data_IF_826791707077
#
_entry.id   IF_826791707077
#
_cell.length_a   1.000
_cell.length_b   1.000
_cell.length_c   1.000
_cell.angle_alpha   90.00
_cell.angle_beta   90.00
_cell.angle_gamma   90.00
#
_symmetry.space_group_name_H-M   'P 1'
#
loop_
_entity.id
_entity.type
_entity.pdbx_description
1 polymer ?
#
# COMPACT_ATOMS: atom_id res chain seq x y z
N UNK A 1 -5.61 -9.14 11.96
CA UNK A 1 -4.36 -8.14 12.69
C UNK A 1 -3.41 -9.36 12.12
N UNK A 2 -2.57 -8.92 11.91
CA UNK A 2 -1.31 -9.04 11.07
C UNK A 2 0.26 -9.32 11.52
N UNK A 3 -0.02 -9.03 12.85
CA UNK A 3 1.25 -9.36 13.34
C UNK A 3 1.91 -8.25 14.13
N UNK A 4 1.89 -7.29 13.70
CA UNK A 4 2.92 -6.08 14.36
C UNK A 4 2.93 -5.87 15.83
N UNK A 5 2.31 -6.20 16.58
CA UNK A 5 2.53 -6.31 17.98
C UNK A 5 3.35 -7.37 18.46
N UNK A 6 3.16 -8.44 17.64
CA UNK A 6 4.21 -9.90 18.21
C UNK A 6 5.49 -9.02 17.38
N UNK A 7 5.46 -8.46 16.24
CA UNK A 7 6.93 -8.45 15.70
C UNK A 7 7.88 -7.17 16.87
N UNK A 8 6.61 -6.28 16.84
CA UNK A 8 7.14 -5.39 18.36
C UNK A 8 8.44 -5.85 19.35
N UNK A 9 7.01 -7.12 20.29
CA UNK A 9 7.44 -7.69 21.72
C UNK A 9 9.20 -8.50 21.03
N UNK A 10 9.01 -8.39 19.95
CA UNK A 10 10.32 -9.63 19.33
C UNK A 10 11.13 -8.64 19.17
N UNK A 11 11.16 -7.27 18.72
CA UNK A 11 12.09 -6.66 18.45
C UNK A 11 13.04 -5.80 19.72
N UNK A 12 11.80 -5.46 20.39
CA UNK A 12 12.10 -5.10 21.61
C UNK A 12 11.22 -5.72 22.95
N UNK A 13 11.48 -6.86 23.61
CA UNK A 13 10.77 -7.30 24.21
C UNK A 13 10.56 -6.85 25.43
N UNK A 14 11.16 -5.60 26.20
CA UNK A 14 10.80 -5.05 27.28
C UNK A 14 9.68 -4.17 26.95
N UNK A 15 9.10 -4.28 25.89
CA UNK A 15 7.28 -3.48 25.99
C UNK A 15 6.57 -4.15 25.96
N UNK A 16 6.95 -5.17 26.41
CA UNK A 16 5.54 -6.16 27.14
C UNK A 16 4.16 -5.73 26.49
N UNK A 17 4.34 -5.88 25.50
CA UNK A 17 2.41 -5.43 25.00
C UNK A 17 1.96 -6.46 25.16
N UNK A 18 0.43 -6.70 25.18
CA UNK A 18 -0.55 -7.21 25.13
C UNK A 18 -0.86 -7.73 24.23
N UNK A 19 -0.13 -9.01 23.24
CA UNK A 19 -0.53 -9.63 22.35
C UNK A 19 -1.95 -10.20 22.73
N UNK A 20 -3.06 -10.11 21.85
CA UNK A 20 -3.96 -10.70 21.65
C UNK A 20 -3.81 -12.44 20.92
N UNK A 21 -4.43 -13.49 21.06
CA UNK A 21 -3.79 -14.96 20.45
C UNK A 21 -5.17 -14.73 19.54
N UNK A 22 -4.67 -15.70 18.38
CA UNK A 22 -6.14 -16.45 17.25
C UNK A 22 -7.36 -16.43 18.01
N UNK A 23 -8.24 -15.26 17.08
CA UNK A 23 -9.85 -15.56 17.31
C UNK A 23 -10.05 -16.85 17.31
N UNK A 24 -10.59 -18.05 17.93
CA UNK A 24 -11.14 -19.31 17.52
C UNK A 24 -12.51 -19.28 16.89
N UNK A 25 -13.25 -18.10 16.51
CA UNK A 25 -14.33 -18.15 16.37
C UNK A 25 -14.00 -17.50 14.26
N UNK A 26 -12.88 -16.85 14.05
CA UNK A 26 -13.02 -16.54 12.48
C UNK A 26 -11.68 -16.64 12.05
N UNK A 27 -10.46 -17.32 12.71
CA UNK A 27 -9.12 -17.12 11.79
C UNK A 27 -8.61 -16.20 11.53
N UNK A 28 -9.13 -15.02 12.13
CA UNK A 28 -8.25 -13.81 11.68
C UNK A 28 -7.34 -13.38 13.02
N UNK A 29 -6.47 -12.71 13.09
CA UNK A 29 -5.86 -11.95 14.31
C UNK A 29 -6.86 -11.40 14.98
N UNK A 30 -6.83 -10.97 15.87
CA UNK A 30 -7.73 -10.22 17.21
C UNK A 30 -7.38 -8.49 16.62
N UNK A 31 -7.82 -7.85 16.80
CA UNK A 31 -6.73 -6.54 16.89
C UNK A 31 -6.80 -5.66 17.82
N UNK A 32 -5.93 -6.12 18.73
CA UNK A 32 -5.68 -5.37 19.90
C UNK A 32 -5.37 -3.36 20.16
N UNK A 33 -4.52 -3.31 19.12
CA UNK A 33 -3.91 -1.73 18.95
C UNK A 33 -5.17 -1.50 18.43
N UNK A 34 -5.54 -0.79 19.32
CA UNK A 34 -6.86 0.43 19.23
C UNK A 34 -7.02 2.06 19.03
N UNK A 35 -5.70 2.31 19.10
CA UNK A 35 -4.97 3.37 19.54
C UNK A 35 -3.58 3.76 18.68
N UNK A 36 -3.66 4.67 18.11
CA UNK A 36 -2.19 5.10 17.32
C UNK A 36 -0.86 5.53 19.07
N UNK A 37 -0.16 5.00 19.18
CA UNK A 37 1.08 4.76 19.92
C UNK A 37 2.38 5.27 20.14
N UNK A 38 3.30 6.11 20.70
CA UNK A 38 4.28 6.72 20.49
C UNK A 38 5.40 5.59 21.72
N UNK A 39 6.31 4.78 20.89
CA UNK A 39 7.04 4.22 21.59
C UNK A 39 8.66 4.82 21.13
N UNK A 40 9.19 5.18 22.60
CA UNK A 40 10.42 5.61 22.54
C UNK A 40 11.40 4.52 22.45
N UNK A 41 12.58 4.95 21.68
CA UNK A 41 13.36 3.02 21.61
C UNK A 41 14.60 3.73 22.95
N UNK A 42 15.01 3.33 23.95
CA UNK A 42 15.78 4.14 24.63
C UNK A 42 17.24 3.54 24.09
N UNK A 43 17.34 2.44 23.82
CA UNK A 43 18.53 1.91 23.04
C UNK A 43 19.21 2.65 21.85
N UNK A 44 17.91 3.36 20.97
CA UNK A 44 18.16 3.63 19.78
C UNK A 44 17.19 4.87 19.52
N UNK A 45 17.84 5.96 19.18
CA UNK A 45 17.79 7.70 19.20
C UNK A 45 16.64 7.75 18.35
N UNK A 46 15.28 7.62 18.36
CA UNK A 46 14.37 7.26 17.18
C UNK A 46 13.27 6.30 18.48
N UNK A 47 12.04 6.23 17.24
CA UNK A 47 10.34 6.29 18.03
C UNK A 47 10.11 5.39 17.08
N UNK A 48 8.95 4.56 17.47
CA UNK A 48 8.09 3.28 16.82
C UNK A 48 6.52 4.44 16.86
N UNK A 49 6.13 3.73 15.70
CA UNK A 49 4.58 4.75 15.45
C UNK A 49 3.87 3.58 15.83
N UNK A 50 3.32 2.94 16.66
CA UNK A 50 2.64 1.59 16.54
C UNK A 50 0.75 2.25 16.08
N UNK A 51 0.40 1.68 15.52
CA UNK A 51 -1.26 2.45 14.57
C UNK A 51 -1.62 1.59 14.91
N UNK A 52 -3.36 1.63 14.38
CA UNK A 52 -3.82 -0.01 14.52
C UNK A 52 -3.72 0.19 12.44
N UNK A 53 -4.07 -1.12 12.44
CA UNK A 53 -3.77 -1.32 11.19
C UNK A 53 -5.32 -0.71 10.28
N UNK A 54 -4.56 -0.08 8.76
CA UNK A 54 -6.00 0.78 7.87
C UNK A 54 -6.93 -0.40 7.49
N UNK A 55 -8.26 -0.26 7.76
CA UNK A 55 -9.10 -0.79 7.54
C UNK A 55 -9.83 -1.03 6.18
N UNK A 56 -9.31 -0.03 5.76
CA UNK A 56 -10.14 0.67 4.95
C UNK A 56 -9.13 1.85 4.18
N UNK A 57 -8.60 1.95 2.78
CA UNK A 57 -7.85 3.42 2.26
C UNK A 57 -8.62 4.03 1.98
N UNK A 58 -8.00 5.24 2.35
CA UNK A 58 -9.08 6.55 1.44
C UNK A 58 -8.76 6.74 0.47
N UNK A 59 -8.32 6.47 -0.98
CA UNK A 59 -7.36 7.47 -2.09
C UNK A 59 -8.04 8.56 -2.69
N UNK A 60 -9.34 9.01 -2.29
CA UNK A 60 -9.94 10.46 -2.52
C UNK A 60 -8.72 11.61 -2.84
N UNK A 61 -7.66 11.62 -2.40
CA UNK A 61 -6.71 12.58 -2.72
C UNK A 61 -5.55 12.61 -3.63
N UNK A 62 -5.74 11.46 -4.41
CA UNK A 62 -5.19 10.55 -5.55
C UNK A 62 -5.65 11.24 -7.04
N UNK A 63 -4.80 11.49 -7.70
CA UNK A 63 -5.95 11.73 -9.05
C UNK A 63 -4.97 10.35 -9.77
N UNK A 64 -6.22 10.18 -10.42
CA UNK A 64 -5.34 9.17 -11.46
C UNK A 64 -4.54 9.14 -12.32
N UNK A 65 -4.21 10.21 -12.84
CA UNK A 65 -2.45 10.88 -13.57
C UNK A 65 -1.85 10.61 -12.57
N UNK A 66 -1.60 10.49 -11.06
CA UNK A 66 -0.54 10.41 -9.82
C UNK A 66 -0.40 9.49 -9.52
N UNK A 67 -1.25 8.33 -9.98
CA UNK A 67 -1.30 7.15 -9.46
C UNK A 67 -0.07 6.24 -10.04
N UNK A 68 0.57 6.80 -11.07
CA UNK A 68 1.73 5.55 -12.21
C UNK A 68 2.92 6.03 -11.48
N UNK A 69 3.22 7.64 -10.64
CA UNK A 69 4.20 7.98 -9.99
C UNK A 69 4.57 7.28 -8.48
N UNK A 70 3.50 7.27 -7.68
CA UNK A 70 3.34 6.18 -6.80
C UNK A 70 3.90 4.55 -7.12
N UNK A 71 4.00 4.19 -7.88
CA UNK A 71 4.48 3.01 -8.54
C UNK A 71 6.05 3.05 -8.73
N UNK A 72 7.06 3.01 -7.65
CA UNK A 72 8.55 3.00 -7.90
C UNK A 72 8.77 2.30 -8.96
N UNK A 73 8.50 1.22 -9.39
CA UNK A 73 8.79 0.35 -10.51
C UNK A 73 8.50 0.34 -11.66
N UNK A 74 7.63 1.47 -12.16
CA UNK A 74 7.61 2.42 -12.90
C UNK A 74 8.33 3.37 -13.72
N UNK A 75 8.72 3.97 -13.02
CA UNK A 75 9.53 5.48 -13.20
C UNK A 75 10.17 5.16 -14.51
N UNK A 76 11.56 4.16 -13.97
CA UNK A 76 12.46 4.15 -15.22
C UNK A 76 11.62 3.11 -16.93
N UNK A 77 10.57 2.98 -16.43
CA UNK A 77 9.63 2.71 -17.96
C UNK A 77 8.76 3.67 -17.93
N UNK A 78 7.96 4.33 -17.63
CA UNK A 78 7.40 5.77 -17.88
C UNK A 78 7.86 6.61 -18.91
N UNK A 79 9.06 6.18 -18.81
CA UNK A 79 9.59 7.15 -19.92
C UNK A 79 10.08 7.03 -20.86
N UNK A 80 9.44 6.08 -21.30
CA UNK A 80 9.47 5.25 -22.70
C UNK A 80 8.11 5.55 -22.94
N UNK A 81 7.09 5.81 -22.79
CA UNK A 81 5.97 5.67 -23.22
C UNK A 81 5.97 7.04 -24.16
N UNK A 82 4.86 6.36 -24.79
CA UNK A 82 4.84 7.47 -26.29
C UNK A 82 3.83 8.64 -26.10
N UNK A 83 3.21 8.53 -25.15
CA UNK A 83 2.03 9.78 -24.78
C UNK A 83 2.46 10.39 -23.45
N UNK A 84 2.74 11.92 -23.67
CA UNK A 84 3.07 12.22 -21.62
C UNK A 84 1.92 12.18 -21.52
N UNK A 85 1.28 11.86 -20.01
CA UNK A 85 0.25 11.75 -19.23
C UNK A 85 -0.70 10.42 -19.28
N UNK A 86 0.61 9.36 -19.76
CA UNK A 86 -0.19 7.93 -20.38
C UNK A 86 -0.57 6.97 -19.11
N UNK A 87 -1.44 7.06 -18.45
CA UNK A 87 -2.05 6.05 -18.02
C UNK A 87 -1.70 4.65 -17.31
N UNK A 88 -0.87 3.85 -17.87
CA UNK A 88 -0.23 2.58 -18.70
C UNK A 88 -1.50 1.50 -18.35
N UNK A 89 -2.70 1.86 -19.44
CA UNK A 89 -3.57 0.89 -19.48
C UNK A 89 -3.94 0.59 -20.75
N UNK A 90 -4.57 1.70 -21.33
CA UNK A 90 -5.32 1.32 -22.43
C UNK A 90 -4.06 1.91 -24.09
N UNK A 91 -3.30 3.12 -23.53
CA UNK A 91 -2.26 3.55 -23.92
C UNK A 91 -1.17 2.35 -25.13
N UNK A 92 -1.24 2.34 -26.66
CA UNK A 92 -0.61 2.11 -27.33
C UNK A 92 0.81 2.80 -26.80
N UNK A 93 2.14 1.27 -27.42
CA UNK A 93 3.40 1.72 -26.91
C UNK A 93 3.83 2.19 -25.65
N UNK A 94 3.26 1.44 -24.52
CA UNK A 94 3.61 1.95 -23.41
C UNK A 94 4.81 1.00 -22.57
N UNK A 95 5.82 2.03 -22.31
CA UNK A 95 6.72 1.26 -21.19
C UNK A 95 6.65 0.12 -19.96
N UNK A 96 5.47 0.63 -19.76
CA UNK A 96 5.72 -0.09 -18.01
C UNK A 96 4.69 -1.41 -19.01
N UNK A 97 3.65 -1.00 -19.55
CA UNK A 97 3.31 -2.94 -20.26
C UNK A 97 4.14 -3.13 -20.97
N UNK A 98 5.18 -2.95 -21.97
CA UNK A 98 6.29 -3.52 -22.44
C UNK A 98 7.10 -3.96 -20.79
N UNK A 99 7.35 -3.66 -20.42
CA UNK A 99 8.13 -4.24 -19.40
C UNK A 99 7.40 -5.12 -18.03
N UNK A 100 6.02 -5.03 -18.17
CA UNK A 100 5.19 -6.22 -17.62
C UNK A 100 5.35 -7.60 -18.71
N UNK A 101 5.26 -7.05 -19.73
CA UNK A 101 5.15 -8.01 -21.03
C UNK A 101 6.54 -8.89 -20.97
N UNK A 102 7.46 -7.99 -20.64
CA UNK A 102 9.11 -8.56 -20.58
C UNK A 102 9.24 -9.31 -18.61
N UNK A 103 8.64 -9.45 -18.09
CA UNK A 103 8.99 -9.64 -16.63
C UNK A 103 9.69 -9.12 -15.39
N UNK A 104 9.93 -7.44 -16.26
CA UNK A 104 10.97 -7.12 -15.36
C UNK A 104 9.88 -6.66 -14.50
N UNK A 105 8.40 -6.18 -14.55
CA UNK A 105 7.68 -5.74 -13.65
C UNK A 105 6.56 -6.78 -13.37
N UNK A 106 6.24 -7.09 -12.20
CA UNK A 106 5.27 -8.46 -11.75
C UNK A 106 4.10 -7.91 -12.94
N UNK A 107 3.51 -9.21 -13.35
CA UNK A 107 2.00 -8.83 -13.56
C UNK A 107 1.04 -8.74 -12.41
N UNK A 108 1.40 -9.13 -11.25
CA UNK A 108 0.50 -9.38 -9.73
C UNK A 108 0.77 -7.77 -9.66
N UNK A 109 1.47 -6.94 -9.79
CA UNK A 109 1.42 -5.82 -9.16
C UNK A 109 0.78 -4.61 -10.67
N UNK A 110 1.63 -5.25 -11.48
CA UNK A 110 0.58 -4.37 -12.63
C UNK A 110 -1.00 -4.60 -12.49
N UNK A 111 -1.23 -5.74 -12.53
CA UNK A 111 -2.75 -6.00 -12.10
C UNK A 111 -3.94 -5.48 -11.03
N UNK A 112 -2.97 -5.13 -10.03
CA UNK A 112 -3.47 -4.32 -9.03
C UNK A 112 -3.12 -2.85 -9.08
N UNK A 113 -2.19 -2.18 -10.06
CA UNK A 113 -2.21 -1.00 -10.15
C UNK A 113 -3.67 -0.80 -10.92
N UNK A 114 -3.92 -1.57 -11.93
CA UNK A 114 -5.18 -1.17 -13.15
C UNK A 114 -6.28 -1.22 -11.96
N UNK A 115 -6.57 -1.76 -10.92
CA UNK A 115 -7.58 -1.98 -10.39
C UNK A 115 -7.66 -0.86 -9.34
N UNK A 116 -6.34 -0.57 -9.09
CA UNK A 116 -6.71 1.02 -8.08
C UNK A 116 -6.57 2.13 -8.77
N UNK A 117 -6.34 2.20 -10.32
CA UNK A 117 -6.42 3.20 -11.14
C UNK A 117 -8.14 2.87 -11.29
N UNK A 118 -8.56 2.02 -11.76
CA UNK A 118 -10.34 2.33 -11.80
C UNK A 118 -11.08 2.63 -10.74
N UNK A 119 -10.69 1.95 -9.59
CA UNK A 119 -11.49 2.66 -8.31
C UNK A 119 -11.33 4.04 -8.05
N UNK A 120 -9.95 4.64 -8.74
CA UNK A 120 -10.04 6.04 -8.38
C UNK A 120 -10.81 6.88 -9.85
N UNK A 121 -10.80 6.19 -11.13
CA UNK A 121 -11.83 6.76 -12.23
C UNK A 121 -13.32 6.67 -11.57
N UNK A 122 -13.72 5.44 -11.09
CA UNK A 122 -15.17 5.66 -10.55
C UNK A 122 -15.57 6.72 -9.39
N UNK A 123 -14.75 6.89 -8.30
CA UNK A 123 -14.64 7.86 -7.09
C UNK A 123 -14.32 9.52 -8.06
N UNK A 124 -13.56 9.54 -8.77
CA UNK A 124 -13.42 10.96 -9.62
C UNK A 124 -15.11 11.04 -10.22
N UNK A 125 -15.21 10.32 -11.14
CA UNK A 125 -16.50 10.31 -11.68
C UNK A 125 -17.55 10.93 -10.92
N UNK A 126 -17.84 10.02 -9.96
CA UNK A 126 -19.20 10.63 -8.82
C UNK A 126 -19.14 11.29 -8.37
N UNK A 127 -17.86 12.41 -8.11
CA UNK A 127 -17.32 13.73 -7.61
C UNK A 127 -18.41 15.11 -8.18
N UNK A 128 -18.08 14.55 -9.85
CA UNK A 128 -18.53 15.70 -10.28
C UNK A 128 -20.05 15.53 -11.10
N UNK A 129 -20.79 14.25 -10.38
CA UNK A 129 -22.35 14.10 -10.67
C UNK A 129 -22.89 14.32 -9.26
#
# INVERSE_FOLDING_TARGET
>A
AVGKSSLLNALFPHLSRETGGLSRKVDRGRHTTRHAELIVLDDFSGTVVDTPGFSFLEPESIEPGELGALYSDFEDHASRCRFNGCLHDKEPDCGVKEAVLKGIISEGRYQRYLTILKELQELKEKRYD
#
